data_IF_166710212335
#
_entry.id   IF_166710212335
#
_cell.length_a   1.000
_cell.length_b   1.000
_cell.length_c   1.000
_cell.angle_alpha   90.00
_cell.angle_beta   90.00
_cell.angle_gamma   90.00
#
_symmetry.space_group_name_H-M   'P 1'
#
loop_
_entity.id
_entity.type
_entity.pdbx_description
1 polymer ?
#
# COMPACT_ATOMS: atom_id res chain seq x y z
N UNK A 1 19.63 6.61 -10.53
CA UNK A 1 18.58 6.55 -11.06
C UNK A 1 17.56 6.95 -10.06
N UNK A 2 16.56 8.25 -10.00
CA UNK A 2 15.67 8.31 -9.41
C UNK A 2 14.90 7.18 -9.05
N UNK A 3 14.16 6.99 -7.93
CA UNK A 3 13.12 6.12 -7.60
C UNK A 3 11.55 6.96 -7.95
N UNK A 4 10.63 6.31 -9.52
CA UNK A 4 9.82 7.06 -9.33
C UNK A 4 8.53 6.69 -8.73
N UNK A 5 7.32 6.85 -8.48
CA UNK A 5 6.18 6.38 -7.94
C UNK A 5 5.85 4.97 -8.25
N UNK A 6 6.23 5.05 -9.87
CA UNK A 6 5.45 4.04 -10.66
C UNK A 6 6.39 2.54 -10.47
N UNK A 7 8.10 2.81 -9.89
CA UNK A 7 8.92 1.74 -9.41
C UNK A 7 8.26 1.07 -8.24
N UNK A 8 8.13 1.96 -7.05
CA UNK A 8 7.61 1.79 -5.83
C UNK A 8 6.12 1.06 -6.10
N UNK A 9 5.26 1.28 -6.93
CA UNK A 9 3.90 0.64 -6.75
C UNK A 9 4.50 -0.95 -7.69
N UNK A 10 4.62 -0.63 -8.66
CA UNK A 10 5.37 -2.51 -8.90
C UNK A 10 5.97 -3.02 -7.78
N UNK A 11 6.86 -2.12 -6.80
CA UNK A 11 7.54 -3.20 -5.80
C UNK A 11 6.17 -3.64 -4.48
N UNK A 12 4.89 -2.63 -4.62
CA UNK A 12 3.92 -3.42 -3.71
C UNK A 12 2.85 -4.36 -4.41
N UNK A 13 2.97 -3.69 -5.79
CA UNK A 13 2.19 -4.53 -6.33
C UNK A 13 2.93 -6.43 -6.15
N UNK A 14 4.22 -6.77 -6.53
CA UNK A 14 5.27 -8.03 -6.46
C UNK A 14 5.09 -8.53 -4.84
N UNK A 15 4.96 -7.37 -3.42
CA UNK A 15 5.17 -7.94 -2.47
C UNK A 15 3.31 -8.44 -2.29
N UNK A 16 2.42 -7.94 -2.58
CA UNK A 16 0.80 -8.23 -2.99
C UNK A 16 0.64 -10.08 -3.52
N UNK A 17 1.53 -9.96 -4.59
CA UNK A 17 1.65 -11.56 -5.02
C UNK A 17 2.00 -12.09 -4.47
N UNK A 18 3.29 -12.03 -3.92
CA UNK A 18 4.02 -13.01 -2.99
C UNK A 18 3.08 -13.32 -1.85
N UNK A 19 2.48 -12.81 -1.15
CA UNK A 19 1.81 -12.61 0.15
C UNK A 19 0.56 -13.22 -0.76
N UNK A 20 0.14 -13.52 -1.43
CA UNK A 20 -1.45 -13.81 -2.33
C UNK A 20 -0.89 -15.51 -2.49
N UNK A 21 0.90 -15.87 -2.99
CA UNK A 21 1.06 -17.31 -3.21
C UNK A 21 1.03 -17.80 -2.16
N UNK A 22 1.51 -17.35 -1.40
CA UNK A 22 1.96 -17.78 0.28
C UNK A 22 0.77 -18.23 1.04
N UNK A 23 -0.35 -17.46 0.66
CA UNK A 23 -1.81 -17.87 1.47
C UNK A 23 -1.77 -16.68 2.74
N UNK A 24 -1.07 -15.85 2.67
CA UNK A 24 -1.27 -15.33 3.69
C UNK A 24 -2.04 -14.37 3.89
N UNK A 25 -2.64 -13.84 4.88
CA UNK A 25 -3.93 -12.99 5.31
C UNK A 25 -4.30 -12.33 4.04
N UNK A 26 -5.36 -12.43 3.65
CA UNK A 26 -6.04 -11.71 2.78
C UNK A 26 -6.14 -9.76 3.22
N UNK A 27 -6.25 -9.54 4.32
CA UNK A 27 -6.15 -8.35 4.92
C UNK A 27 -4.64 -7.59 4.18
N UNK A 28 -3.59 -8.03 4.22
CA UNK A 28 -2.57 -7.91 4.21
C UNK A 28 -2.37 -7.46 2.73
N UNK A 29 -2.71 -8.40 2.01
CA UNK A 29 -2.51 -8.60 0.19
C UNK A 29 -3.48 -7.27 0.15
N UNK A 30 -4.78 -7.27 0.52
CA UNK A 30 -5.51 -5.64 0.05
C UNK A 30 -4.45 -4.60 0.51
N UNK A 31 -4.06 -4.58 1.79
CA UNK A 31 -3.27 -3.34 1.73
C UNK A 31 -2.38 -3.34 0.85
N UNK A 32 -1.58 -4.11 0.35
CA UNK A 32 -0.52 -3.71 -0.56
C UNK A 32 -0.75 -3.54 -2.30
N UNK A 33 -1.78 -4.02 -1.92
CA UNK A 33 -2.76 -3.64 -3.58
C UNK A 33 -3.28 -2.04 -3.42
N UNK A 34 -3.65 -1.74 -2.14
CA UNK A 34 -4.10 -0.06 -2.08
C UNK A 34 -2.87 0.75 -2.26
N UNK A 35 -2.21 0.05 -1.37
CA UNK A 35 -0.62 0.94 -1.24
C UNK A 35 0.10 1.33 -2.37
N UNK A 36 -0.14 -0.11 -3.64
CA UNK A 36 0.69 0.58 -4.98
C UNK A 36 -0.35 1.28 -5.26
N UNK A 37 -1.44 1.20 -5.70
CA UNK A 37 -2.60 1.81 -6.21
C UNK A 37 -2.75 3.74 -6.02
N UNK A 38 -2.79 3.69 -4.80
CA UNK A 38 -2.04 5.26 -4.19
C UNK A 38 -0.68 5.91 -4.16
N UNK A 39 0.29 4.86 -4.16
CA UNK A 39 1.36 5.64 -4.86
C UNK A 39 1.54 5.36 -6.32
N UNK A 40 0.95 4.96 -7.13
CA UNK A 40 1.01 5.14 -8.66
C UNK A 40 0.02 6.40 -8.80
N UNK A 41 -0.96 6.71 -8.25
CA UNK A 41 -2.07 7.91 -8.27
C UNK A 41 -1.38 9.14 -7.72
N UNK A 42 -0.19 8.80 -6.78
CA UNK A 42 0.31 10.36 -6.29
C UNK A 42 0.97 11.06 -7.61
N UNK A 43 0.83 12.34 -7.64
CA UNK A 43 1.14 12.93 -8.38
C UNK A 43 2.48 14.36 -7.98
N UNK A 44 3.15 13.98 -6.90
CA UNK A 44 4.32 14.15 -6.32
C UNK A 44 5.44 13.14 -5.82
N UNK A 45 6.50 13.69 -6.41
CA UNK A 45 7.55 12.37 -5.82
C UNK A 45 7.52 11.87 -4.67
N UNK A 46 6.76 10.74 -4.21
CA UNK A 46 6.87 9.82 -2.93
C UNK A 46 8.48 9.98 -2.53
N UNK A 47 9.13 9.55 -3.15
CA UNK A 47 10.92 9.54 -2.72
C UNK A 47 10.99 11.19 -2.09
N UNK A 48 11.07 12.14 -2.85
CA UNK A 48 11.51 13.48 -2.66
C UNK A 48 10.90 13.96 -1.48
N UNK A 49 9.48 13.49 -0.85
CA UNK A 49 8.56 13.35 0.42
C UNK A 49 9.14 12.45 1.60
N UNK A 50 9.58 11.27 1.35
CA UNK A 50 10.29 10.47 2.63
C UNK A 50 12.08 11.32 2.52
N UNK A 51 12.79 11.44 1.31
CA UNK A 51 13.96 12.28 1.88
C UNK A 51 14.23 13.78 2.38
N UNK A 52 12.78 14.04 2.48
CA UNK A 52 12.61 15.52 3.17
C UNK A 52 12.21 15.36 5.01
N UNK A 53 12.05 14.33 5.09
CA UNK A 53 11.40 13.61 6.46
C UNK A 53 9.89 14.10 6.69
N UNK A 54 9.17 13.97 5.61
CA UNK A 54 7.79 14.38 6.02
C UNK A 54 6.92 13.16 5.62
N UNK A 55 6.17 13.04 6.83
CA UNK A 55 5.26 12.55 7.09
C UNK A 55 4.19 11.56 5.63
N UNK A 56 4.43 11.13 4.88
CA UNK A 56 4.07 10.30 3.92
C UNK A 56 2.18 9.89 4.68
N UNK A 57 1.23 10.87 3.85
CA UNK A 57 -0.33 10.97 4.42
C UNK A 57 -1.25 9.39 3.87
N UNK A 58 -0.23 8.31 3.23
CA UNK A 58 -0.63 7.32 2.87
C UNK A 58 -1.67 6.40 3.18
N UNK A 59 -1.68 5.91 4.73
CA UNK A 59 -2.26 5.24 5.43
C UNK A 59 -3.48 5.60 6.20
N UNK A 60 -4.69 6.38 5.92
CA UNK A 60 -5.39 6.59 6.56
C UNK A 60 -7.24 5.76 5.98
N UNK A 61 -7.35 5.22 5.04
CA UNK A 61 -8.11 4.87 4.95
C UNK A 61 -8.37 2.98 4.98
N UNK A 62 -7.38 2.16 5.96
CA UNK A 62 -7.16 0.83 6.27
C UNK A 62 -7.79 0.52 7.05
N UNK A 63 -8.40 1.01 8.06
CA UNK A 63 -8.92 0.64 9.47
C UNK A 63 -10.13 1.21 9.79
N UNK A 64 -11.24 0.62 8.31
CA UNK A 64 -12.70 0.86 8.76
C UNK A 64 -13.20 -0.10 8.30
N UNK A 65 -12.90 -1.69 8.64
CA UNK A 65 -13.43 -2.61 8.36
C UNK A 65 -14.23 -3.01 9.49
N UNK A 66 -15.39 -3.18 9.77
CA UNK A 66 -16.21 -3.25 11.18
C UNK A 66 -15.77 -4.35 11.55
N UNK A 67 -15.24 -4.55 12.85
CA UNK A 67 -14.99 -5.33 13.98
C UNK A 67 -16.46 -5.16 14.75
N UNK A 68 -17.35 -6.00 14.26
CA UNK A 68 -18.77 -6.36 15.08
C UNK A 68 -20.03 -6.53 13.63
N UNK A 69 -19.92 -7.67 13.47
CA UNK A 69 -20.95 -8.42 13.59
C UNK A 69 -20.95 -9.97 12.64
N UNK A 70 -21.70 -10.50 13.03
CA UNK A 70 -21.81 -11.69 12.44
C UNK A 70 -20.88 -13.26 13.69
N UNK A 71 -21.89 -13.44 14.66
CA UNK A 71 -21.65 -15.08 15.34
C UNK A 71 -23.16 -14.84 15.81
N UNK A 72 -23.84 -15.54 15.29
CA UNK A 72 -25.30 -16.46 16.12
C UNK A 72 -24.71 -17.85 16.35
#
# INVERSE_FOLDING_TARGET
MPLHNADMARIFEQIADLLEIQGANPFRVRAYRNAARSVGDFGMSIAGIVERGERLPLLRRAAKTRATEAAP
#
